data_IF_626098883391
#
_entry.id   IF_626098883391
#
_cell.length_a   1.000
_cell.length_b   1.000
_cell.length_c   1.000
_cell.angle_alpha   90.00
_cell.angle_beta   90.00
_cell.angle_gamma   90.00
#
_symmetry.space_group_name_H-M   'P 1'
#
loop_
_entity.id
_entity.type
_entity.pdbx_description
1 polymer ?
#
# COMPACT_ATOMS: atom_id res chain seq x y z
N UNK A 1 26.28 1.73 1.43
CA UNK A 1 27.90 1.45 0.82
C UNK A 1 27.47 2.50 -0.45
N UNK A 2 28.40 3.37 -0.85
CA UNK A 2 28.06 4.39 -1.56
C UNK A 2 28.54 2.93 -2.57
N UNK A 3 28.18 2.43 -3.64
CA UNK A 3 28.68 2.16 -5.44
C UNK A 3 29.31 3.22 -6.04
N UNK A 4 30.93 3.29 -5.86
CA UNK A 4 31.30 4.39 -6.90
C UNK A 4 31.36 3.67 -8.18
N UNK A 5 30.46 4.50 -8.65
CA UNK A 5 30.48 4.54 -10.44
C UNK A 5 31.41 5.21 -10.95
N UNK A 6 32.33 4.01 -11.74
CA UNK A 6 33.29 4.71 -12.69
C UNK A 6 32.69 4.31 -13.98
N UNK A 7 31.84 6.08 -14.27
CA UNK A 7 32.03 6.57 -15.50
C UNK A 7 30.83 7.94 -15.30
N UNK A 8 31.69 9.26 -15.66
CA UNK A 8 31.35 10.42 -14.88
C UNK A 8 30.68 10.86 -16.12
N UNK A 9 29.78 10.87 -17.02
CA UNK A 9 29.56 11.15 -18.09
C UNK A 9 27.39 11.30 -18.64
N UNK A 10 27.38 10.96 -17.45
CA UNK A 10 25.81 10.55 -17.64
C UNK A 10 24.86 9.97 -16.19
N UNK A 11 25.51 11.05 -15.35
CA UNK A 11 24.29 10.94 -14.04
C UNK A 11 23.49 12.46 -14.00
N UNK A 12 22.76 12.01 -14.67
CA UNK A 12 21.66 13.03 -14.65
C UNK A 12 21.20 12.75 -13.15
N UNK A 13 21.15 14.11 -12.57
CA UNK A 13 20.63 13.94 -10.69
C UNK A 13 19.32 13.45 -11.18
N UNK A 14 19.76 12.09 -10.28
CA UNK A 14 18.28 11.36 -10.03
C UNK A 14 17.38 11.78 -9.03
N UNK A 15 16.53 13.15 -8.82
CA UNK A 15 15.64 13.53 -7.57
C UNK A 15 14.79 12.06 -7.17
N UNK A 16 15.68 11.98 -6.37
CA UNK A 16 14.48 10.81 -5.19
C UNK A 16 12.89 11.32 -5.32
N UNK A 17 12.38 12.53 -4.64
CA UNK A 17 11.78 13.06 -4.81
C UNK A 17 11.70 14.51 -5.10
N UNK A 18 10.28 15.02 -5.84
CA UNK A 18 10.62 16.04 -6.92
C UNK A 18 9.33 16.82 -6.75
N UNK A 19 8.95 18.08 -5.93
CA UNK A 19 8.22 18.71 -5.33
C UNK A 19 6.91 17.42 -4.70
N UNK A 20 7.49 16.97 -4.14
CA UNK A 20 6.43 16.40 -3.44
C UNK A 20 6.27 16.97 -2.21
N UNK A 21 4.89 16.74 -2.06
CA UNK A 21 4.19 17.38 -0.98
C UNK A 21 3.01 16.26 0.13
N UNK A 22 2.91 16.10 1.37
CA UNK A 22 2.33 15.22 1.79
C UNK A 22 1.63 15.82 2.69
N UNK A 23 0.14 15.61 3.59
CA UNK A 23 -0.33 16.01 4.38
C UNK A 23 -0.69 14.90 5.26
N UNK A 24 -1.03 14.47 6.55
CA UNK A 24 -1.63 13.31 7.45
C UNK A 24 -2.45 13.93 8.52
N UNK A 25 -3.48 13.49 8.35
CA UNK A 25 -4.32 14.13 9.18
C UNK A 25 -4.20 13.09 10.77
N UNK A 26 -4.57 13.46 11.57
CA UNK A 26 -4.39 12.71 12.67
C UNK A 26 -5.96 11.53 12.95
N UNK A 27 -5.83 10.51 13.48
CA UNK A 27 -6.30 9.54 13.03
C UNK A 27 -6.89 8.54 11.70
N UNK A 28 -6.10 9.50 10.76
CA UNK A 28 -6.43 8.91 9.52
C UNK A 28 -5.18 7.30 9.29
N UNK A 29 -6.08 6.50 8.71
CA UNK A 29 -4.77 5.80 8.04
C UNK A 29 -4.33 6.00 6.01
N UNK A 30 -3.21 7.11 6.49
CA UNK A 30 -3.19 7.50 5.03
C UNK A 30 -2.25 6.16 3.93
N UNK A 31 -2.43 5.93 2.89
CA UNK A 31 -1.49 4.96 1.67
C UNK A 31 -0.66 5.69 0.88
N UNK A 32 0.21 5.26 0.88
CA UNK A 32 1.26 5.70 -0.16
C UNK A 32 1.32 4.25 -0.95
N UNK A 33 1.01 4.79 -1.68
CA UNK A 33 0.87 3.93 -2.95
C UNK A 33 1.90 3.90 -4.47
N UNK A 34 2.26 3.02 -4.14
CA UNK A 34 3.27 3.39 -5.97
C UNK A 34 3.90 1.69 -6.33
N UNK A 35 4.92 1.90 -7.40
CA UNK A 35 6.09 1.18 -7.93
C UNK A 35 7.17 1.16 -7.12
N UNK A 36 8.03 -0.07 -7.36
CA UNK A 36 9.42 -0.31 -6.64
C UNK A 36 10.19 1.37 -6.80
N UNK A 37 10.53 2.14 -6.37
CA UNK A 37 11.81 2.80 -6.81
C UNK A 37 10.78 4.15 -6.95
N UNK A 38 9.17 4.29 -6.47
CA UNK A 38 8.59 5.38 -6.75
C UNK A 38 8.90 6.50 -5.44
N UNK A 39 9.47 6.56 -4.74
CA UNK A 39 10.18 7.59 -3.15
C UNK A 39 9.49 7.04 -2.36
N UNK A 40 8.47 6.01 -1.81
CA UNK A 40 7.88 5.46 -0.81
C UNK A 40 8.96 5.56 0.17
N UNK A 41 9.66 4.55 0.45
CA UNK A 41 10.67 4.93 1.61
C UNK A 41 11.29 5.89 2.07
N UNK A 42 11.85 6.46 0.30
CA UNK A 42 13.06 8.05 0.69
C UNK A 42 11.82 8.69 1.83
N UNK A 43 10.65 8.52 1.32
CA UNK A 43 9.75 9.78 1.90
C UNK A 43 9.65 9.67 3.57
N UNK A 44 9.89 8.50 3.74
CA UNK A 44 9.50 8.30 5.12
C UNK A 44 10.86 8.13 5.85
N UNK A 45 11.88 8.07 5.22
CA UNK A 45 13.01 8.19 5.60
C UNK A 45 13.64 9.82 5.82
N UNK A 46 13.20 10.73 4.85
CA UNK A 46 13.12 12.06 4.99
C UNK A 46 11.99 12.58 6.10
N UNK A 47 10.65 11.82 6.61
CA UNK A 47 10.18 12.46 7.33
C UNK A 47 11.03 12.01 9.10
N UNK A 48 11.83 10.74 8.89
CA UNK A 48 12.11 9.95 10.09
C UNK A 48 13.56 11.32 10.73
N UNK A 49 14.24 12.19 9.63
CA UNK A 49 15.54 12.75 9.15
C UNK A 49 16.12 11.93 9.20
N UNK A 50 16.13 10.37 9.03
CA UNK A 50 17.42 9.46 8.44
C UNK A 50 18.26 9.44 6.70
N UNK A 51 17.34 10.93 6.82
CA UNK A 51 17.73 11.08 5.15
C UNK A 51 17.67 12.58 4.99
N UNK A 52 19.08 13.56 4.52
CA UNK A 52 18.70 14.69 4.62
C UNK A 52 17.99 15.07 3.21
N UNK A 53 17.41 15.97 2.99
CA UNK A 53 16.84 16.42 1.81
C UNK A 53 16.96 18.19 1.60
N UNK A 54 17.20 18.48 0.11
CA UNK A 54 17.66 19.67 -0.26
C UNK A 54 16.87 21.10 0.07
N UNK A 55 15.63 20.94 -0.39
CA UNK A 55 14.86 21.91 -0.05
C UNK A 55 13.36 21.06 0.29
N UNK A 56 12.86 22.60 0.92
CA UNK A 56 11.60 21.95 1.64
C UNK A 56 11.75 21.82 3.41
N UNK A 57 10.20 21.48 4.02
CA UNK A 57 10.34 21.90 4.87
C UNK A 57 9.32 20.16 5.60
N UNK A 58 9.62 19.79 7.12
CA UNK A 58 8.71 18.71 7.57
C UNK A 58 8.52 18.90 8.95
N UNK A 59 7.33 18.88 8.95
CA UNK A 59 6.97 19.15 10.50
C UNK A 59 5.34 17.70 11.29
N UNK A 60 6.06 17.25 11.92
CA UNK A 60 5.50 16.26 12.92
C UNK A 60 5.08 16.77 14.00
N UNK A 61 3.34 16.71 14.52
CA UNK A 61 2.89 17.09 15.46
C UNK A 61 2.65 18.82 15.88
N UNK A 62 3.06 19.45 14.22
CA UNK A 62 3.12 20.58 14.22
C UNK A 62 4.65 21.33 14.31
N UNK A 63 5.72 20.25 14.92
CA UNK A 63 6.88 20.90 15.04
C UNK A 63 8.13 20.14 14.04
N UNK A 64 8.84 21.11 13.63
CA UNK A 64 10.12 20.78 12.89
C UNK A 64 10.72 19.81 12.94
N UNK A 65 10.67 18.92 11.94
CA UNK A 65 11.60 17.91 12.41
C UNK A 65 13.20 18.12 12.24
N UNK A 66 13.90 17.41 12.89
CA UNK A 66 15.17 17.48 12.80
C UNK A 66 15.76 16.18 13.53
N UNK A 67 17.10 15.78 12.98
CA UNK A 67 17.92 14.69 13.58
C UNK A 67 17.48 14.58 15.23
N UNK A 68 18.00 15.43 15.84
CA UNK A 68 17.87 15.74 17.40
C UNK A 68 16.28 16.01 18.20
N UNK A 69 15.23 15.61 17.29
CA UNK A 69 13.80 15.91 17.86
C UNK A 69 13.53 14.34 18.18
N UNK A 70 13.67 14.31 19.52
CA UNK A 70 13.71 13.15 20.39
C UNK A 70 12.64 12.81 21.05
N UNK A 71 11.58 14.02 21.48
CA UNK A 71 10.77 14.27 21.86
C UNK A 71 9.40 14.20 20.78
N UNK A 72 9.84 14.32 19.34
CA UNK A 72 8.80 13.99 18.57
C UNK A 72 9.21 12.19 18.37
N UNK A 73 10.54 11.57 18.01
CA UNK A 73 10.84 10.91 17.74
C UNK A 73 10.26 9.18 18.66
N UNK A 74 10.11 10.08 20.06
CA UNK A 74 9.28 9.20 21.22
C UNK A 74 8.06 8.38 20.52
N UNK A 75 7.45 9.45 19.69
CA UNK A 75 5.74 9.24 19.54
C UNK A 75 5.69 8.21 18.72
N UNK A 76 6.32 8.09 17.88
CA UNK A 76 6.79 7.38 16.03
C UNK A 76 7.29 6.09 16.82
N UNK A 77 6.28 5.11 16.14
CA UNK A 77 6.64 3.54 15.84
C UNK A 77 7.03 3.25 14.44
N UNK A 78 7.98 2.71 14.13
CA UNK A 78 8.05 2.15 12.77
C UNK A 78 8.52 1.12 12.69
N UNK A 79 7.91 0.50 11.40
CA UNK A 79 7.82 -0.89 11.13
C UNK A 79 8.91 -0.75 9.69
N UNK A 80 10.35 -1.00 9.46
CA UNK A 80 10.24 -1.13 8.32
C UNK A 80 10.36 -2.34 7.42
N UNK A 81 10.70 -2.36 5.84
CA UNK A 81 10.53 -3.83 5.06
C UNK A 81 11.41 -5.11 5.25
N UNK A 82 12.46 -4.29 6.06
CA UNK A 82 13.54 -5.21 6.64
C UNK A 82 12.96 -5.43 8.10
N UNK A 83 13.03 -6.61 8.16
CA UNK A 83 12.67 -7.12 10.10
C UNK A 83 14.08 -7.04 10.44
N UNK A 84 13.93 -6.08 11.53
CA UNK A 84 14.79 -5.51 12.41
C UNK A 84 14.69 -6.07 13.82
N UNK A 85 15.29 -7.52 14.06
CA UNK A 85 14.97 -8.01 15.30
C UNK A 85 16.40 -8.89 15.59
N UNK A 86 16.69 -8.70 16.90
CA UNK A 86 17.80 -9.79 17.55
C UNK A 86 17.84 -11.47 17.59
N UNK A 87 18.35 -11.89 16.27
CA UNK A 87 18.44 -13.43 16.68
C UNK A 87 18.78 -14.22 17.68
N UNK A 88 19.87 -13.48 18.65
CA UNK A 88 20.27 -14.12 19.73
C UNK A 88 19.01 -13.76 20.93
N UNK A 89 17.54 -12.57 20.75
CA UNK A 89 16.79 -12.50 21.84
C UNK A 89 15.61 -13.67 21.52
N UNK A 90 14.87 -13.83 22.64
CA UNK A 90 13.32 -14.00 22.38
C UNK A 90 12.64 -13.27 21.76
N UNK A 91 11.56 -13.98 21.35
CA UNK A 91 10.11 -13.15 21.42
C UNK A 91 10.15 -11.83 22.10
N UNK A 92 9.88 -12.51 23.35
CA UNK A 92 9.46 -11.93 24.09
C UNK A 92 10.85 -10.75 24.64
N UNK A 93 12.09 -10.74 24.78
CA UNK A 93 13.46 -9.97 24.94
C UNK A 93 13.38 -8.91 23.76
N UNK A 94 13.12 -9.58 22.99
CA UNK A 94 12.88 -8.55 21.42
C UNK A 94 11.92 -7.43 21.43
N UNK A 95 10.91 -7.69 22.07
CA UNK A 95 10.02 -7.04 22.59
C UNK A 95 10.03 -5.84 23.68
N UNK A 96 10.59 -6.61 24.50
CA UNK A 96 11.24 -5.83 25.98
C UNK A 96 12.33 -4.76 25.23
N UNK A 97 13.30 -5.67 24.46
CA UNK A 97 13.72 -4.19 24.24
C UNK A 97 13.91 -3.13 23.83
N UNK A 98 13.17 -3.54 22.87
CA UNK A 98 12.91 -1.98 21.83
C UNK A 98 11.70 -1.49 22.48
N UNK A 99 10.80 -1.97 23.29
CA UNK A 99 9.77 -1.12 24.30
C UNK A 99 10.69 -0.49 25.49
N UNK A 100 11.43 -1.07 25.65
CA UNK A 100 12.13 -0.20 26.75
C UNK A 100 13.41 0.91 26.35
N UNK A 101 13.52 1.11 24.92
CA UNK A 101 14.13 2.19 24.46
C UNK A 101 13.23 3.23 24.95
N UNK A 102 11.98 3.57 24.99
CA UNK A 102 11.11 4.24 25.17
C UNK A 102 10.52 4.34 26.62
N UNK A 103 9.92 3.15 27.26
CA UNK A 103 9.22 2.90 28.80
C UNK A 103 10.47 2.36 29.43
N UNK A 104 10.98 3.31 30.69
CA UNK A 104 11.80 3.11 31.55
C UNK A 104 11.23 2.24 33.02
N UNK A 105 10.16 2.57 32.91
CA UNK A 105 8.71 1.89 33.86
C UNK A 105 9.20 0.68 33.46
N UNK A 106 9.60 -0.37 34.80
CA UNK A 106 9.37 -2.09 34.30
C UNK A 106 8.41 -2.54 34.31
N UNK A 107 7.28 -2.06 35.13
CA UNK A 107 6.25 -2.35 35.64
C UNK A 107 5.27 -2.15 34.23
N UNK A 108 5.19 -1.04 33.59
CA UNK A 108 4.46 -0.55 32.43
C UNK A 108 5.01 -0.94 31.31
N UNK A 109 6.44 -1.31 31.29
CA UNK A 109 6.96 -1.86 29.78
C UNK A 109 6.27 -3.11 29.90
N UNK A 110 6.73 -4.17 31.26
CA UNK A 110 5.66 -5.21 30.78
C UNK A 110 4.74 -5.42 30.61
N UNK A 111 3.65 -4.50 31.27
CA UNK A 111 2.13 -4.68 30.61
C UNK A 111 2.51 -4.35 28.90
N UNK A 112 2.96 -3.29 28.54
CA UNK A 112 2.38 -2.71 26.98
C UNK A 112 3.56 -4.01 26.18
N UNK A 113 4.14 -4.45 27.05
CA UNK A 113 4.84 -6.06 26.12
C UNK A 113 3.93 -6.93 26.16
N UNK A 114 3.29 -7.54 27.36
CA UNK A 114 2.17 -8.30 27.45
C UNK A 114 0.94 -8.11 26.23
N UNK A 115 0.67 -6.69 26.48
CA UNK A 115 -0.74 -6.58 25.57
C UNK A 115 -0.27 -6.46 24.63
N UNK A 116 0.94 -6.43 23.46
CA UNK A 116 1.28 -5.84 21.79
C UNK A 116 1.83 -7.21 21.75
N UNK A 117 1.87 -8.70 22.50
CA UNK A 117 2.15 -9.67 22.04
C UNK A 117 0.92 -10.76 22.11
N UNK A 118 -0.06 -9.93 22.79
CA UNK A 118 -1.47 -10.55 22.50
C UNK A 118 -2.16 -9.61 21.42
N UNK A 119 -1.87 -8.39 21.03
CA UNK A 119 -2.31 -7.75 20.24
C UNK A 119 -2.30 -8.27 18.49
N UNK A 120 -0.66 -8.89 18.82
CA UNK A 120 -0.28 -9.35 17.17
C UNK A 120 -0.67 -10.76 17.25
N UNK A 121 -0.76 -11.41 18.21
CA UNK A 121 -1.13 -12.73 18.30
C UNK A 121 0.07 -13.58 17.89
N UNK A 122 1.17 -13.23 18.93
CA UNK A 122 2.31 -14.05 18.87
C UNK A 122 2.72 -14.79 20.89
N UNK A 123 1.68 -14.69 21.41
CA UNK A 123 2.08 -14.57 23.03
C UNK A 123 2.98 -16.48 23.26
N UNK A 124 1.99 -17.18 22.55
CA UNK A 124 2.21 -18.75 22.60
C UNK A 124 3.95 -18.88 22.31
N UNK A 125 4.27 -17.74 21.71
CA UNK A 125 6.15 -18.11 21.12
C UNK A 125 6.93 -17.05 21.69
N UNK A 126 6.68 -16.87 22.85
CA UNK A 126 7.22 -15.76 23.74
C UNK A 126 8.61 -16.52 24.10
N UNK A 127 8.88 -17.43 23.89
CA UNK A 127 10.33 -17.79 24.01
C UNK A 127 11.39 -18.15 22.98
N UNK A 128 10.46 -18.33 21.97
CA UNK A 128 10.93 -18.69 21.15
C UNK A 128 11.84 -17.68 20.15
N UNK A 129 13.31 -18.24 19.71
CA UNK A 129 14.36 -17.56 18.96
C UNK A 129 13.66 -17.16 17.58
N UNK A 130 13.59 -15.81 17.00
CA UNK A 130 13.33 -15.98 15.60
C UNK A 130 13.67 -16.78 14.92
N UNK A 131 14.87 -17.44 14.70
CA UNK A 131 15.02 -18.42 13.54
C UNK A 131 14.20 -19.32 14.03
N UNK A 132 13.27 -19.59 14.68
CA UNK A 132 12.11 -20.65 14.77
C UNK A 132 10.62 -20.40 14.37
N UNK A 133 10.64 -19.05 13.55
CA UNK A 133 9.18 -18.37 13.48
C UNK A 133 9.05 -18.75 12.01
N UNK A 134 7.84 -18.32 11.52
CA UNK A 134 7.56 -18.99 10.36
C UNK A 134 7.67 -17.26 9.80
N UNK A 135 7.44 -16.68 8.02
CA UNK A 135 8.03 -15.59 7.84
C UNK A 135 6.89 -14.93 8.52
N UNK A 136 5.41 -15.50 8.64
CA UNK A 136 4.33 -14.33 9.05
C UNK A 136 4.47 -14.33 10.72
N UNK A 137 4.87 -15.02 11.50
CA UNK A 137 5.38 -14.68 12.91
C UNK A 137 6.58 -13.53 12.76
N UNK A 138 7.41 -13.60 12.24
CA UNK A 138 8.87 -12.94 12.23
C UNK A 138 8.34 -11.46 11.85
N UNK A 139 7.43 -11.72 10.97
CA UNK A 139 6.84 -10.37 10.56
C UNK A 139 5.98 -9.73 12.01
N UNK A 140 5.00 -10.68 12.77
CA UNK A 140 4.28 -10.23 13.65
C UNK A 140 5.03 -9.81 14.65
N UNK A 141 6.34 -10.26 14.35
CA UNK A 141 7.37 -10.18 15.97
C UNK A 141 7.94 -8.43 15.06
N UNK A 142 8.46 -8.18 14.06
CA UNK A 142 8.98 -7.24 14.03
C UNK A 142 7.95 -5.82 13.88
N UNK A 143 6.37 -6.03 13.83
CA UNK A 143 5.42 -5.09 14.30
C UNK A 143 5.54 -4.54 15.68
N UNK A 144 5.46 -5.64 16.28
CA UNK A 144 5.60 -5.81 17.42
C UNK A 144 6.32 -4.98 18.21
N UNK A 145 7.73 -5.08 18.08
CA UNK A 145 9.07 -4.37 17.98
C UNK A 145 8.50 -3.02 17.72
N UNK A 146 8.33 -2.54 16.57
CA UNK A 146 7.84 -1.09 16.48
C UNK A 146 6.62 -0.65 17.13
N UNK A 147 5.75 -1.42 17.40
CA UNK A 147 4.40 -0.57 18.22
C UNK A 147 4.55 -0.87 19.48
N UNK A 148 5.32 -1.42 20.42
CA UNK A 148 5.57 -1.85 21.87
C UNK A 148 5.13 -0.63 22.80
N UNK A 149 5.86 0.58 22.02
CA UNK A 149 5.73 1.80 23.49
C UNK A 149 4.09 2.49 23.01
N UNK A 150 3.75 2.23 22.14
CA UNK A 150 1.76 2.84 22.14
C UNK A 150 2.71 4.28 21.35
N UNK A 151 3.12 4.49 20.22
CA UNK A 151 3.63 5.62 19.66
C UNK A 151 1.87 5.98 18.60
N UNK A 152 2.06 7.28 18.90
CA UNK A 152 0.73 8.50 18.16
C UNK A 152 1.04 8.22 16.97
N UNK A 153 2.14 8.31 15.97
CA UNK A 153 2.26 7.86 14.82
C UNK A 153 2.93 6.69 14.18
N UNK A 154 2.17 5.90 13.33
CA UNK A 154 3.40 4.73 12.99
C UNK A 154 3.65 4.61 11.39
N UNK A 155 4.52 4.29 11.36
CA UNK A 155 5.07 4.32 9.68
C UNK A 155 5.04 2.75 9.43
N UNK A 156 5.06 2.07 8.66
CA UNK A 156 4.70 0.65 8.15
C UNK A 156 5.38 0.80 6.57
N UNK A 157 6.43 0.49 6.60
CA UNK A 157 7.01 0.17 5.17
C UNK A 157 6.95 -0.69 4.56
N UNK A 158 5.59 -0.93 3.75
CA UNK A 158 5.68 -2.44 2.84
C UNK A 158 5.79 -3.60 4.14
N UNK A 159 4.42 -3.59 5.00
CA UNK A 159 5.04 -4.46 6.06
C UNK A 159 4.45 -6.04 5.97
N UNK A 160 3.62 -6.33 4.24
CA UNK A 160 2.72 -7.83 4.52
C UNK A 160 4.03 -8.08 2.89
N UNK A 161 5.21 -7.18 2.68
CA UNK A 161 5.60 -8.40 1.88
C UNK A 161 6.19 -9.65 2.23
N UNK A 162 6.42 -10.40 1.09
CA UNK A 162 6.89 -12.58 1.53
C UNK A 162 5.91 -12.92 2.61
N UNK A 163 4.91 -12.30 2.79
CA UNK A 163 3.66 -13.21 3.67
C UNK A 163 2.80 -13.99 2.84
N UNK A 164 1.90 -15.36 4.14
CA UNK A 164 1.47 -15.22 3.32
C UNK A 164 -0.09 -15.22 3.56
N UNK A 165 -1.16 -14.86 2.17
CA UNK A 165 -2.60 -14.23 2.62
C UNK A 165 -3.36 -14.15 4.03
N UNK A 166 -3.03 -15.66 4.64
CA UNK A 166 -3.83 -15.34 5.73
C UNK A 166 -3.24 -14.91 6.83
N UNK A 167 -1.61 -14.53 7.01
CA UNK A 167 -0.93 -13.58 7.69
C UNK A 167 -1.10 -12.23 7.54
N UNK A 168 -1.09 -11.92 6.29
CA UNK A 168 -1.37 -10.58 5.59
C UNK A 168 -2.31 -10.38 6.01
N UNK A 169 -3.84 -10.81 5.96
CA UNK A 169 -5.11 -10.20 6.49
C UNK A 169 -5.31 -10.31 8.31
N UNK A 170 -4.33 -11.06 8.77
CA UNK A 170 -4.06 -10.46 10.22
C UNK A 170 -3.33 -9.62 10.69
N UNK A 171 -2.59 -9.08 9.50
CA UNK A 171 -1.71 -8.12 9.47
C UNK A 171 -2.00 -6.38 9.44
N UNK A 172 -3.58 -6.83 8.55
CA UNK A 172 -4.01 -5.52 7.92
C UNK A 172 -5.13 -5.44 8.85
N UNK A 173 -5.58 -6.33 9.37
CA UNK A 173 -6.63 -6.18 10.47
C UNK A 173 -6.10 -5.70 11.94
N UNK A 174 -4.70 -5.80 12.00
CA UNK A 174 -4.20 -5.42 13.36
C UNK A 174 -3.65 -4.15 13.18
N UNK A 175 -3.52 -3.59 11.81
CA UNK A 175 -3.10 -1.96 11.78
C UNK A 175 -4.69 -1.34 11.70
N UNK A 176 -5.81 -1.63 11.11
CA UNK A 176 -6.77 -1.16 11.75
C UNK A 176 -7.26 -1.08 12.69
N UNK A 177 -7.27 -1.79 13.79
CA UNK A 177 -6.92 -1.62 15.48
C UNK A 177 -6.44 -1.15 15.92
N UNK A 178 -5.17 -0.37 15.61
CA UNK A 178 -4.70 0.16 15.93
C UNK A 178 -4.63 1.87 15.82
N UNK A 179 -5.19 2.00 14.86
CA UNK A 179 -5.73 2.98 13.93
C UNK A 179 -6.79 3.34 15.32
N UNK A 180 -8.23 2.81 14.88
CA UNK A 180 -9.44 2.35 16.21
C UNK A 180 -9.27 2.55 17.57
N UNK A 181 -8.06 2.55 17.86
CA UNK A 181 -7.54 3.18 19.26
C UNK A 181 -6.76 4.36 19.34
N UNK A 182 -6.62 4.77 18.17
CA UNK A 182 -6.24 6.31 18.02
C UNK A 182 -5.13 6.62 17.50
N UNK A 183 -3.98 5.81 17.01
CA UNK A 183 -2.93 5.69 16.29
C UNK A 183 -3.42 6.11 14.65
N UNK A 184 -2.11 7.55 14.12
CA UNK A 184 -2.16 8.06 12.95
C UNK A 184 -1.16 7.03 11.99
N UNK A 185 -1.90 6.39 11.33
CA UNK A 185 -1.03 5.81 10.12
C UNK A 185 -0.44 5.83 8.81
N UNK A 186 1.03 6.12 8.51
CA UNK A 186 1.34 6.14 7.09
C UNK A 186 1.68 4.53 6.85
N UNK A 187 0.95 4.45 5.47
CA UNK A 187 1.39 2.66 5.02
C UNK A 187 1.34 2.73 3.54
N UNK A 188 2.92 2.12 3.69
CA UNK A 188 3.32 1.68 2.30
C UNK A 188 2.93 0.45 1.24
N UNK A 189 2.56 0.55 0.53
CA UNK A 189 2.39 -1.01 -0.10
C UNK A 189 2.44 -0.53 -2.04
N UNK A 190 2.68 -1.70 -2.31
CA UNK A 190 2.73 -1.86 -4.00
C UNK A 190 1.33 -2.25 -3.99
N UNK A 191 0.58 -3.01 -3.25
CA UNK A 191 -0.39 -4.30 -3.58
C UNK A 191 -1.79 -3.04 -3.32
N UNK A 192 -2.36 -3.01 -4.43
CA UNK A 192 -3.81 -1.93 -4.46
C UNK A 192 -4.94 -2.35 -3.63
N UNK A 193 -4.85 -3.87 -3.31
CA UNK A 193 -6.31 -4.42 -2.29
C UNK A 193 -6.03 -3.76 -1.18
N UNK A 194 -4.57 -4.30 -0.81
CA UNK A 194 -4.64 -3.70 1.04
C UNK A 194 -4.55 -2.18 0.95
N UNK A 195 -4.13 -1.18 0.39
CA UNK A 195 -4.68 -0.03 0.41
C UNK A 195 -5.92 0.25 0.34
N UNK A 196 -7.09 -0.02 -0.78
CA UNK A 196 -8.09 0.03 -0.88
C UNK A 196 -9.01 -0.54 0.34
N UNK A 197 -8.63 -1.63 1.36
CA UNK A 197 -8.68 -2.07 2.20
C UNK A 197 -9.02 -1.69 3.46
N UNK A 198 -8.14 -0.96 3.58
CA UNK A 198 -7.49 -0.08 5.34
C UNK A 198 -7.34 1.05 5.26
N UNK A 199 -7.09 2.04 3.67
CA UNK A 199 -7.11 3.22 4.13
C UNK A 199 -7.74 4.01 3.60
N UNK A 200 -8.32 5.21 4.35
CA UNK A 200 -8.85 6.19 4.44
C UNK A 200 -8.25 7.05 2.96
N UNK A 201 -7.48 7.80 3.06
CA UNK A 201 -6.81 8.45 1.83
C UNK A 201 -5.56 7.86 1.31
N UNK A 202 -5.56 7.88 -0.11
CA UNK A 202 -4.46 7.21 -0.85
C UNK A 202 -3.60 8.58 -1.41
N UNK A 203 -2.42 8.46 -1.51
CA UNK A 203 -1.08 9.04 -2.22
C UNK A 203 -0.89 8.39 -3.49
N UNK A 204 -0.98 8.28 -4.88
CA UNK A 204 -0.33 7.39 -5.33
C UNK A 204 0.95 8.50 -5.80
N UNK A 205 2.23 7.59 -6.41
CA UNK A 205 3.56 8.26 -6.20
C UNK A 205 3.85 7.63 -7.76
N UNK A 206 4.61 8.44 -8.25
CA UNK A 206 5.68 7.91 -9.39
C UNK A 206 6.69 8.87 -9.64
N UNK A 207 7.58 8.37 -9.36
CA UNK A 207 9.55 8.87 -9.73
C UNK A 207 9.25 9.63 -8.90
N UNK A 208 9.46 9.82 -8.00
CA UNK A 208 8.68 11.04 -6.66
C UNK A 208 8.42 11.93 -6.46
N UNK A 209 7.09 11.84 -7.23
CA UNK A 209 5.97 12.37 -7.43
C UNK A 209 4.84 12.16 -6.91
N UNK A 210 3.80 12.99 -6.27
CA UNK A 210 2.61 12.45 -6.16
C UNK A 210 1.61 13.02 -7.16
N UNK A 211 1.71 11.97 -7.84
CA UNK A 211 0.05 11.71 -9.32
C UNK A 211 -1.20 11.75 -8.77
N UNK A 212 -1.58 11.11 -8.17
CA UNK A 212 -3.06 11.23 -7.41
C UNK A 212 -2.85 11.49 -6.07
N UNK A 213 -4.21 12.21 -5.68
CA UNK A 213 -4.30 12.41 -4.30
C UNK A 213 -5.93 12.14 -3.70
N UNK A 214 -6.16 11.71 -3.24
CA UNK A 214 -7.51 11.55 -2.83
C UNK A 214 -7.98 10.29 -1.80
N UNK A 215 -9.58 10.10 -1.34
CA UNK A 215 -10.25 8.31 -0.97
C UNK A 215 -10.21 7.65 -2.08
N UNK A 216 -10.63 6.62 -1.72
CA UNK A 216 -10.72 5.21 -2.95
C UNK A 216 -11.71 5.29 -3.93
N UNK A 217 -12.55 6.42 -3.55
CA UNK A 217 -14.10 6.50 -4.52
C UNK A 217 -13.55 7.61 -5.25
N UNK A 218 -12.63 9.14 -4.90
CA UNK A 218 -12.56 9.87 -5.74
C UNK A 218 -11.47 9.55 -6.87
N UNK A 219 -10.12 9.20 -6.26
CA UNK A 219 -9.37 8.73 -6.99
C UNK A 219 -9.81 7.51 -8.80
N UNK A 220 -10.97 6.71 -8.35
CA UNK A 220 -11.63 5.81 -9.13
C UNK A 220 -12.81 6.94 -10.01
N UNK A 221 -12.81 8.28 -9.61
CA UNK A 221 -13.69 8.88 -10.22
C UNK A 221 -13.02 10.25 -11.68
N UNK A 222 -11.89 9.86 -10.83
CA UNK A 222 -10.92 10.56 -12.21
C UNK A 222 -10.07 9.89 -13.46
N UNK A 223 -11.10 8.58 -13.39
CA UNK A 223 -10.75 7.80 -14.68
C UNK A 223 -11.50 8.03 -15.75
N UNK A 224 -11.75 7.55 -16.95
CA UNK A 224 -12.50 7.37 -17.78
C UNK A 224 -13.12 6.13 -17.21
N UNK A 225 -12.69 5.18 -16.74
CA UNK A 225 -13.25 3.80 -16.76
C UNK A 225 -14.43 4.17 -15.98
N UNK A 226 -15.36 3.76 -15.86
CA UNK A 226 -16.20 3.24 -14.63
C UNK A 226 -16.89 1.80 -14.73
N UNK A 227 -16.76 0.87 -15.58
CA UNK A 227 -17.16 -0.43 -15.70
C UNK A 227 -16.41 -1.09 -16.82
N UNK A 228 -16.19 -2.32 -16.56
CA UNK A 228 -15.74 -3.67 -16.98
C UNK A 228 -16.24 -4.28 -17.42
N UNK A 229 -16.63 -5.15 -18.75
CA UNK A 229 -17.73 -6.30 -18.96
C UNK A 229 -16.49 -7.35 -19.59
N UNK A 230 -16.46 -8.42 -18.69
CA UNK A 230 -16.09 -9.21 -19.06
C UNK A 230 -16.57 -10.81 -19.59
N UNK A 231 -16.59 -11.14 -20.66
CA UNK A 231 -17.73 -12.03 -21.22
C UNK A 231 -16.90 -13.35 -21.89
N UNK A 232 -17.11 -14.51 -21.22
CA UNK A 232 -16.73 -15.58 -22.17
C UNK A 232 -17.10 -15.80 -23.15
N UNK A 233 -16.92 -15.73 -24.39
CA UNK A 233 -17.49 -15.75 -25.84
C UNK A 233 -16.42 -16.64 -26.89
N UNK A 234 -17.04 -17.18 -27.89
CA UNK A 234 -15.68 -17.93 -28.57
C UNK A 234 -16.31 -17.63 -30.28
N UNK A 235 -15.55 -17.28 -31.26
CA UNK A 235 -15.71 -16.88 -32.93
C UNK A 235 -15.96 -15.52 -32.97
N UNK A 236 -16.03 -14.74 -31.78
CA UNK A 236 -16.12 -13.31 -32.61
C UNK A 236 -15.70 -12.99 -33.98
N UNK A 237 -16.49 -12.52 -34.67
CA UNK A 237 -15.42 -11.71 -36.11
C UNK A 237 -15.01 -10.44 -35.85
N UNK A 238 -13.84 -10.07 -36.92
CA UNK A 238 -13.38 -8.66 -37.15
C UNK A 238 -14.97 -7.49 -37.18
N UNK A 239 -15.81 -8.06 -37.97
CA UNK A 239 -16.47 -6.53 -38.19
C UNK A 239 -18.00 -7.13 -36.75
N UNK A 240 -17.99 -7.82 -35.98
CA UNK A 240 -18.95 -7.71 -34.34
C UNK A 240 -17.97 -7.22 -33.50
N UNK A 241 -16.32 -7.61 -33.41
CA UNK A 241 -15.39 -6.68 -32.53
C UNK A 241 -15.32 -4.91 -32.90
N UNK A 242 -15.70 -4.71 -34.16
CA UNK A 242 -15.85 -3.26 -34.72
C UNK A 242 -17.08 -2.61 -34.15
N UNK A 243 -18.06 -3.10 -34.35
CA UNK A 243 -19.39 -2.97 -34.22
C UNK A 243 -19.73 -2.85 -32.33
N UNK A 244 -19.29 -3.70 -31.56
CA UNK A 244 -18.84 -3.64 -30.07
C UNK A 244 -18.35 -2.30 -29.81
N UNK A 245 -17.13 -1.86 -30.82
CA UNK A 245 -16.04 -0.76 -30.34
C UNK A 245 -17.14 0.80 -30.53
N UNK A 246 -17.88 0.44 -31.58
CA UNK A 246 -18.73 1.53 -31.90
C UNK A 246 -20.17 1.46 -30.74
N UNK A 247 -20.09 0.80 -29.99
CA UNK A 247 -21.27 1.14 -29.16
C UNK A 247 -21.07 2.42 -28.49
N UNK A 248 -22.38 2.90 -27.67
CA UNK A 248 -22.11 3.52 -26.72
C UNK A 248 -21.13 3.74 -25.82
N UNK A 249 -20.27 4.68 -25.41
CA UNK A 249 -19.86 4.70 -23.51
C UNK A 249 -18.61 3.07 -23.68
N UNK A 250 -18.56 2.38 -25.18
CA UNK A 250 -17.24 1.72 -24.96
C UNK A 250 -16.51 2.72 -25.86
N UNK A 251 -15.01 2.67 -25.13
CA UNK A 251 -13.64 3.54 -25.33
C UNK A 251 -12.85 2.33 -25.27
N UNK A 252 -12.87 0.90 -24.86
CA UNK A 252 -11.50 0.04 -25.30
C UNK A 252 -12.28 -1.17 -25.28
N UNK A 253 -11.61 -2.30 -26.39
CA UNK A 253 -12.24 -3.75 -26.59
C UNK A 253 -11.30 -4.25 -26.54
N UNK A 254 -10.72 -5.56 -26.04
CA UNK A 254 -9.93 -6.48 -26.27
C UNK A 254 -10.54 -7.76 -25.83
N UNK A 255 -10.02 -8.77 -27.08
CA UNK A 255 -10.72 -9.87 -27.15
C UNK A 255 -9.93 -11.17 -27.37
N UNK A 256 -9.04 -12.02 -26.64
CA UNK A 256 -8.10 -13.04 -26.48
C UNK A 256 -8.89 -14.05 -27.57
N UNK A 257 -9.36 -14.65 -27.83
CA UNK A 257 -10.32 -15.61 -28.43
C UNK A 257 -11.12 -16.37 -27.88
N UNK A 258 -11.69 -16.30 -25.97
CA UNK A 258 -12.38 -17.51 -25.19
C UNK A 258 -13.00 -15.70 -24.37
N UNK A 259 -12.21 -15.03 -24.24
CA UNK A 259 -12.61 -13.76 -23.37
C UNK A 259 -12.57 -12.63 -24.22
N UNK A 260 -13.78 -11.97 -23.81
CA UNK A 260 -14.08 -10.57 -24.47
C UNK A 260 -13.89 -9.67 -23.76
N UNK A 261 -13.35 -8.37 -23.27
CA UNK A 261 -13.07 -7.31 -22.06
C UNK A 261 -13.72 -5.81 -22.81
N UNK A 262 -14.81 -5.58 -22.15
CA UNK A 262 -15.23 -4.02 -23.34
C UNK A 262 -14.93 -3.34 -21.76
N UNK A 263 -14.54 -1.92 -22.09
CA UNK A 263 -14.19 -0.95 -20.46
C UNK A 263 -15.26 0.34 -21.23
N UNK A 264 -16.15 0.68 -20.69
CA UNK A 264 -17.27 1.24 -20.62
C UNK A 264 -16.43 3.28 -20.01
N UNK A 265 -16.76 3.96 -20.32
CA UNK A 265 -16.51 5.38 -19.96
C UNK A 265 -17.82 6.23 -19.59
N UNK A 266 -18.75 5.46 -18.97
CA UNK A 266 -20.17 6.01 -18.02
C UNK A 266 -21.10 5.09 -18.55
N UNK A 267 -22.26 5.88 -18.82
CA UNK A 267 -23.20 4.73 -19.46
C UNK A 267 -24.72 4.07 -18.71
N UNK A 268 -25.29 3.62 -18.32
CA UNK A 268 -26.50 2.91 -17.73
C UNK A 268 -27.20 1.94 -18.73
N UNK A 269 -27.48 0.36 -17.92
CA UNK A 269 -27.58 -0.43 -18.53
C UNK A 269 -26.51 -0.97 -19.62
N UNK A 270 -25.09 -0.81 -19.44
CA UNK A 270 -24.19 -1.38 -20.25
C UNK A 270 -24.09 -2.87 -20.84
N UNK A 271 -24.29 -3.54 -19.45
CA UNK A 271 -24.42 -5.09 -19.76
C UNK A 271 -26.00 -5.67 -20.36
N UNK A 272 -26.72 -4.68 -20.34
CA UNK A 272 -28.21 -5.20 -21.13
C UNK A 272 -28.09 -4.64 -22.62
N UNK A 273 -27.27 -3.65 -23.18
CA UNK A 273 -27.16 -3.49 -24.27
C UNK A 273 -26.11 -4.79 -25.16
N UNK A 274 -25.12 -4.93 -24.22
CA UNK A 274 -24.22 -6.21 -24.82
C UNK A 274 -24.69 -7.36 -24.96
N UNK A 275 -25.75 -7.68 -23.93
CA UNK A 275 -26.88 -9.15 -23.59
C UNK A 275 -27.70 -8.88 -25.08
N UNK A 276 -27.89 -7.77 -25.40
CA UNK A 276 -29.23 -7.37 -26.54
C UNK A 276 -28.16 -7.50 -28.05
N UNK A 277 -27.14 -7.44 -28.09
CA UNK A 277 -26.01 -7.40 -28.89
C UNK A 277 -25.64 -8.73 -29.57
N UNK A 278 -25.36 -9.46 -27.99
CA UNK A 278 -25.01 -10.78 -28.26
C UNK A 278 -26.55 -11.41 -28.83
N UNK A 279 -27.64 -11.40 -28.83
CA UNK A 279 -29.43 -11.96 -29.08
C UNK A 279 -29.00 -11.35 -30.52
N UNK A 280 -29.00 -10.25 -31.03
CA UNK A 280 -29.06 -9.67 -32.16
C UNK A 280 -27.74 -10.68 -33.23
N UNK A 281 -27.02 -11.04 -32.77
CA UNK A 281 -25.95 -11.73 -34.14
C UNK A 281 -25.75 -13.27 -33.83
N UNK A 282 -26.65 -13.51 -32.93
CA UNK A 282 -27.04 -15.18 -32.19
C UNK A 282 -25.59 -15.62 -31.83
N UNK A 283 -25.07 -15.00 -30.98
CA UNK A 283 -24.08 -15.04 -29.96
C UNK A 283 -24.17 -15.78 -28.79
N UNK A 284 -23.46 -17.22 -28.93
CA UNK A 284 -23.59 -18.14 -27.35
C UNK A 284 -22.29 -17.48 -26.53
N UNK A 285 -22.58 -17.15 -25.48
CA UNK A 285 -21.73 -16.72 -24.67
C UNK A 285 -21.84 -17.36 -23.33
N UNK A 286 -20.91 -17.48 -22.18
CA UNK A 286 -20.60 -18.63 -21.02
C UNK A 286 -20.78 -17.41 -20.16
N UNK A 287 -19.57 -17.11 -19.14
CA UNK A 287 -19.92 -16.48 -17.68
C UNK A 287 -19.23 -14.71 -17.89
N UNK A 288 -20.67 -14.15 -17.11
CA UNK A 288 -20.43 -12.54 -17.50
C UNK A 288 -19.61 -12.41 -16.03
N UNK A 289 -18.88 -11.44 -16.37
CA UNK A 289 -18.35 -10.48 -14.60
C UNK A 289 -18.28 -9.43 -15.48
N UNK A 290 -19.04 -8.57 -14.33
CA UNK A 290 -19.16 -7.03 -14.45
C UNK A 290 -17.88 -6.63 -13.29
N UNK A 291 -17.05 -5.04 -13.68
CA UNK A 291 -16.40 -4.87 -12.30
C UNK A 291 -16.23 -3.58 -12.70
N UNK A 292 -16.38 -2.80 -11.21
CA UNK A 292 -15.94 -1.21 -10.98
C UNK A 292 -14.36 -1.31 -11.42
N UNK A 293 -14.48 0.05 -11.83
CA UNK A 293 -12.77 0.79 -11.92
C UNK A 293 -11.95 0.50 -10.49
N UNK A 294 -10.57 -0.17 -10.59
CA UNK A 294 -9.89 -0.17 -9.23
C UNK A 294 -8.81 0.88 -9.17
N UNK A 295 -7.74 0.75 -7.83
CA UNK A 295 -6.69 1.30 -7.98
C UNK A 295 -5.75 1.54 -9.32
N UNK A 296 -5.28 -0.07 -9.76
CA UNK A 296 -5.12 0.05 -10.55
C UNK A 296 -5.21 0.43 -11.92
N UNK A 297 -6.72 0.29 -12.48
CA UNK A 297 -6.73 0.98 -12.95
C UNK A 297 -6.75 2.79 -13.42
N UNK A 298 -6.63 3.48 -11.97
CA UNK A 298 -6.12 4.78 -11.63
C UNK A 298 -4.88 4.75 -12.16
N UNK A 299 -4.29 3.78 -11.70
CA UNK A 299 -2.59 4.08 -11.66
C UNK A 299 -2.24 3.78 -13.14
N UNK A 300 -2.97 2.78 -13.95
CA UNK A 300 -2.55 3.00 -15.34
C UNK A 300 -2.77 4.24 -16.07
N UNK A 301 -4.19 4.44 -15.50
CA UNK A 301 -4.45 5.55 -16.79
C UNK A 301 -3.89 6.97 -17.00
N UNK A 302 -3.17 7.21 -15.36
CA UNK A 302 -2.49 8.30 -14.86
C UNK A 302 -1.29 7.63 -14.96
N UNK A 303 -1.01 7.14 -15.06
CA UNK A 303 0.65 6.99 -15.46
C UNK A 303 1.27 6.22 -17.09
N UNK A 304 0.39 5.80 -17.50
CA UNK A 304 0.53 5.03 -18.89
C UNK A 304 0.87 3.69 -18.60
N UNK A 305 1.45 2.92 -17.03
CA UNK A 305 2.15 1.76 -16.85
C UNK A 305 1.32 1.00 -16.02
N UNK A 306 1.28 -0.11 -15.76
CA UNK A 306 0.58 -1.13 -14.73
C UNK A 306 1.99 -1.50 -13.87
N UNK A 307 1.72 -0.88 -12.61
CA UNK A 307 2.18 -1.47 -11.32
C UNK A 307 2.54 -2.93 -11.90
N UNK A 308 3.89 -3.02 -12.00
CA UNK A 308 4.69 -4.29 -12.08
C UNK A 308 4.67 -4.51 -10.85
N UNK A 309 5.39 -6.30 -10.44
CA UNK A 309 5.70 -6.14 -8.94
C UNK A 309 7.22 -6.45 -9.65
#
# INVERSE_FOLDING_TARGET
>A
RLLKAQDTDSIKDLLALDHFSLTVKEGEILGLLGPNGSGKTTTINCILSLLTFDKGDIKVFGKEMKPDSYDIKREIGVVMQDVAVFDELTVYENIDYFCGLYIKDKEKRRKCVEETMDFVDIADYRKFMPKKLSGGLLRRLNIACGIAHKPKLIFFDEPTVAVDPQSRNRILEGIKRLNEEGATIVYTSHYMEEVEQICDRIVIMDKGKSVAVGTKDELKKMIKNTETIKVEVFGLTGEQMSELRSQPHVYENEYNGSMLTLRYSGGRHNLVRLMEFFKEHDISFGRVVTELPTLNDVFLEITGKELRD
#
